data_IF_002615763002
#
_entry.id   IF_002615763002
#
_cell.length_a   1.000
_cell.length_b   1.000
_cell.length_c   1.000
_cell.angle_alpha   90.00
_cell.angle_beta   90.00
_cell.angle_gamma   90.00
#
_symmetry.space_group_name_H-M   'P 1'
#
loop_
_entity.id
_entity.type
_entity.pdbx_description
1 polymer ?
#
# COMPACT_ATOMS: atom_id res chain seq x y z
N UNK A 1 -9.69 5.28 34.71
CA UNK A 1 -8.98 5.04 33.71
C UNK A 1 -9.43 6.82 33.00
N UNK A 2 -7.89 7.01 32.84
CA UNK A 2 -7.39 8.52 31.69
C UNK A 2 -8.22 8.41 30.64
N UNK A 3 -9.21 9.15 30.16
CA UNK A 3 -9.78 9.43 28.96
C UNK A 3 -8.45 9.76 27.30
N UNK A 4 -8.55 8.82 26.27
CA UNK A 4 -7.51 9.10 25.73
C UNK A 4 -8.02 10.58 25.11
N UNK A 5 -7.13 11.29 24.73
CA UNK A 5 -6.81 12.87 24.64
C UNK A 5 -7.23 13.32 22.99
N UNK A 6 -8.63 13.90 22.99
CA UNK A 6 -9.56 13.85 22.00
C UNK A 6 -8.92 14.00 20.55
N UNK A 7 -7.62 14.48 20.38
CA UNK A 7 -6.89 15.02 19.15
C UNK A 7 -6.83 13.80 18.47
N UNK A 8 -6.85 12.44 19.21
CA UNK A 8 -6.58 11.06 18.59
C UNK A 8 -7.31 10.69 17.72
N UNK A 9 -8.74 10.40 18.22
CA UNK A 9 -10.11 10.38 17.27
C UNK A 9 -10.13 11.05 15.89
N UNK A 10 -9.37 12.71 16.04
CA UNK A 10 -9.76 13.54 15.12
C UNK A 10 -8.53 12.83 14.27
N UNK A 11 -7.36 12.74 14.31
CA UNK A 11 -6.23 12.23 13.47
C UNK A 11 -6.64 11.54 13.14
N UNK A 12 -7.03 10.48 13.53
CA UNK A 12 -7.72 8.98 12.51
C UNK A 12 -9.12 9.06 12.04
N UNK A 13 -9.69 10.12 11.76
CA UNK A 13 -10.87 10.67 11.59
C UNK A 13 -10.48 11.42 10.17
N UNK A 14 -9.47 12.56 10.32
CA UNK A 14 -8.33 12.84 9.25
C UNK A 14 -7.88 11.63 8.49
N UNK A 15 -7.15 10.83 8.76
CA UNK A 15 -6.19 9.90 8.52
C UNK A 15 -7.37 8.56 7.24
N UNK A 16 -8.41 8.43 8.21
CA UNK A 16 -9.39 7.05 7.72
C UNK A 16 -9.97 7.94 6.04
N UNK A 17 -10.37 9.10 6.44
CA UNK A 17 -10.92 9.74 5.37
C UNK A 17 -9.75 9.61 3.98
N UNK A 18 -8.56 10.55 4.21
CA UNK A 18 -7.46 10.31 3.44
C UNK A 18 -7.07 9.11 2.56
N UNK A 19 -6.92 8.14 3.47
CA UNK A 19 -7.17 6.78 3.61
C UNK A 19 -7.39 5.75 2.25
N UNK A 20 -8.72 6.17 2.36
CA UNK A 20 -9.84 5.57 1.48
C UNK A 20 -9.75 6.27 0.27
N UNK A 21 -9.56 7.88 0.33
CA UNK A 21 -9.68 8.58 -1.05
C UNK A 21 -8.34 7.82 -2.05
N UNK A 22 -7.28 7.64 -1.29
CA UNK A 22 -5.70 7.06 -1.89
C UNK A 22 -6.16 5.64 -1.94
N UNK A 23 -6.59 4.94 -1.20
CA UNK A 23 -6.96 3.31 -1.87
C UNK A 23 -7.76 3.28 -3.19
N UNK A 24 -9.32 4.17 -3.50
CA UNK A 24 -9.59 4.19 -4.21
C UNK A 24 -8.73 4.73 -5.80
N UNK A 25 -7.68 5.68 -5.31
CA UNK A 25 -7.40 6.21 -6.48
C UNK A 25 -6.36 4.95 -6.69
N UNK A 26 -5.69 3.90 -5.73
CA UNK A 26 -4.65 3.12 -6.16
C UNK A 26 -5.91 1.90 -6.72
N UNK A 27 -6.96 1.96 -6.53
CA UNK A 27 -7.45 0.61 -6.76
C UNK A 27 -7.92 0.98 -8.74
N UNK A 28 -7.94 2.57 -8.84
CA UNK A 28 -8.50 2.62 -10.25
C UNK A 28 -6.85 2.54 -11.32
N UNK A 29 -5.55 2.70 -10.83
CA UNK A 29 -4.65 2.95 -11.07
C UNK A 29 -4.04 1.51 -11.64
N UNK A 30 -4.23 0.59 -10.20
CA UNK A 30 -4.30 -0.76 -10.88
C UNK A 30 -5.46 -1.25 -11.71
N UNK A 31 -6.31 -1.05 -11.96
CA UNK A 31 -7.23 -1.49 -12.92
C UNK A 31 -7.18 -0.75 -14.27
N UNK A 32 -6.73 0.31 -14.24
CA UNK A 32 -6.31 0.89 -15.29
C UNK A 32 -4.82 0.32 -16.16
N UNK A 33 -3.74 0.56 -15.37
CA UNK A 33 -2.35 0.69 -15.92
C UNK A 33 -1.60 -0.49 -15.28
N UNK A 34 -2.32 -1.94 -14.58
CA UNK A 34 -1.49 -2.86 -14.38
C UNK A 34 -0.98 -3.65 -15.01
N UNK A 35 0.37 -3.32 -15.10
CA UNK A 35 1.35 -4.32 -15.97
C UNK A 35 2.16 -5.70 -15.22
N UNK A 36 2.25 -6.65 -15.88
CA UNK A 36 3.41 -7.22 -15.19
C UNK A 36 5.28 -6.62 -15.41
N UNK A 37 5.37 -6.52 -14.02
CA UNK A 37 7.12 -6.39 -13.63
C UNK A 37 7.62 -7.42 -13.47
N UNK A 38 9.18 -6.69 -13.44
CA UNK A 38 10.19 -7.97 -13.00
C UNK A 38 10.77 -6.99 -11.79
N UNK A 39 10.75 -7.63 -10.57
CA UNK A 39 11.53 -6.50 -9.69
C UNK A 39 12.85 -7.42 -9.32
N UNK A 40 13.90 -6.87 -9.35
CA UNK A 40 15.11 -7.40 -9.11
C UNK A 40 15.63 -6.74 -7.79
N UNK A 41 15.89 -7.57 -7.08
CA UNK A 41 16.78 -7.59 -5.47
C UNK A 41 18.18 -7.62 -5.49
N UNK A 42 18.88 -6.91 -4.54
CA UNK A 42 20.35 -6.92 -4.57
C UNK A 42 21.00 -8.05 -4.61
N UNK A 43 20.77 -8.88 -4.71
CA UNK A 43 21.08 -10.20 -4.52
C UNK A 43 21.23 -10.43 -6.29
N UNK A 44 20.52 -9.89 -7.05
CA UNK A 44 20.43 -10.36 -8.44
C UNK A 44 19.13 -11.58 -8.96
N UNK A 45 18.34 -11.90 -7.35
CA UNK A 45 17.31 -12.19 -7.71
C UNK A 45 16.13 -11.68 -8.47
N UNK A 46 15.29 -12.26 -9.11
CA UNK A 46 14.32 -11.52 -10.12
C UNK A 46 12.54 -12.14 -9.76
N UNK A 47 12.23 -11.35 -8.70
CA UNK A 47 10.60 -11.53 -8.42
C UNK A 47 9.93 -11.25 -9.81
N UNK A 48 8.66 -11.75 -10.31
CA UNK A 48 7.81 -11.44 -10.84
C UNK A 48 6.46 -11.15 -9.73
N UNK A 49 5.90 -9.77 -10.76
CA UNK A 49 4.69 -9.04 -9.93
C UNK A 49 3.83 -7.49 -10.78
N UNK A 50 2.97 -7.25 -10.32
CA UNK A 50 2.15 -6.38 -11.13
C UNK A 50 2.35 -5.10 -10.73
N UNK A 51 2.55 -4.22 -11.57
CA UNK A 51 2.79 -2.50 -11.17
C UNK A 51 0.94 -2.18 -10.34
N UNK A 52 1.30 -1.36 -9.40
CA UNK A 52 0.27 -0.69 -8.66
C UNK A 52 -0.52 -1.94 -7.83
N UNK A 53 -0.16 -3.22 -7.84
CA UNK A 53 -0.57 -4.06 -6.81
C UNK A 53 0.63 -5.26 -6.32
N UNK A 54 1.48 -5.33 -6.64
CA UNK A 54 2.47 -5.78 -6.11
C UNK A 54 2.99 -4.65 -4.70
N UNK A 55 3.26 -5.15 -3.83
CA UNK A 55 4.23 -4.46 -2.41
C UNK A 55 5.52 -4.75 -1.97
N UNK A 56 6.22 -3.92 -1.49
CA UNK A 56 7.67 -4.77 -1.48
C UNK A 56 7.52 -5.68 0.26
N UNK A 57 6.16 -5.73 0.65
CA UNK A 57 5.93 -6.63 1.82
C UNK A 57 5.67 -7.70 1.15
N UNK A 58 4.45 -7.74 0.27
CA UNK A 58 4.55 -9.34 -0.34
C UNK A 58 5.54 -9.49 -1.25
N UNK A 59 6.20 -8.90 -1.93
CA UNK A 59 7.99 -9.58 -2.59
C UNK A 59 8.80 -10.29 -1.45
N UNK A 60 8.81 -9.55 0.12
CA UNK A 60 9.39 -10.18 1.26
C UNK A 60 8.78 -11.45 1.47
N UNK A 61 7.72 -11.84 1.41
CA UNK A 61 7.02 -12.77 2.05
C UNK A 61 7.26 -14.20 1.38
N UNK A 62 7.79 -14.36 0.08
CA UNK A 62 8.19 -15.45 -0.94
C UNK A 62 9.74 -15.10 -1.14
N UNK A 63 10.78 -14.76 -0.24
CA UNK A 63 12.17 -14.96 0.06
C UNK A 63 12.21 -15.85 1.00
#
# INVERSE_FOLDING_TARGET
MNPLPQYIDERLSIYNKLKAEHDGLLAEKAAKDSKPIKITLPDGKVVDGESWKTTPYQVACGI
#
